data_IF_689772857049
#
_entry.id   IF_689772857049
#
_cell.length_a   1.000
_cell.length_b   1.000
_cell.length_c   1.000
_cell.angle_alpha   90.00
_cell.angle_beta   90.00
_cell.angle_gamma   90.00
#
_symmetry.space_group_name_H-M   'P 1'
#
loop_
_entity.id
_entity.type
_entity.pdbx_description
1 polymer ?
#
# COMPACT_ATOMS: atom_id res chain seq x y z
N UNK A 1 13.41 3.30 1.15
CA UNK A 1 12.99 2.89 -0.40
C UNK A 1 13.91 2.37 -1.59
N UNK A 2 14.07 1.65 -2.26
CA UNK A 2 14.70 1.82 -3.75
C UNK A 2 14.07 2.28 -4.48
N UNK A 3 15.02 2.73 -5.49
CA UNK A 3 14.28 4.35 -6.35
C UNK A 3 13.58 3.10 -7.10
N UNK A 4 14.20 1.86 -7.93
CA UNK A 4 13.17 1.45 -8.95
C UNK A 4 11.90 0.80 -8.06
N UNK A 5 11.91 0.70 -7.18
CA UNK A 5 10.50 0.01 -6.49
C UNK A 5 9.26 1.27 -6.15
N UNK A 6 10.50 2.54 -5.54
CA UNK A 6 9.32 3.60 -5.38
C UNK A 6 9.07 4.01 -6.63
N UNK A 7 9.50 3.68 -8.37
CA UNK A 7 8.83 4.11 -9.74
C UNK A 7 8.17 3.15 -9.40
N UNK A 8 7.80 1.99 -9.09
CA UNK A 8 6.67 0.88 -10.11
C UNK A 8 5.51 1.94 -9.20
N UNK A 9 5.34 1.67 -7.77
CA UNK A 9 4.17 2.51 -7.06
C UNK A 9 3.90 3.64 -7.65
N UNK A 10 4.82 4.66 -8.12
CA UNK A 10 4.46 6.09 -9.03
C UNK A 10 3.81 5.35 -9.86
N UNK A 11 3.87 5.11 -10.86
CA UNK A 11 3.72 4.53 -12.15
C UNK A 11 2.36 3.65 -11.95
N UNK A 12 2.04 3.34 -11.24
CA UNK A 12 0.85 1.75 -11.02
C UNK A 12 -0.10 3.18 -10.13
N UNK A 13 0.45 4.22 -9.70
CA UNK A 13 -0.94 4.92 -9.02
C UNK A 13 -1.43 6.24 -10.39
N UNK A 14 -0.35 6.50 -11.34
CA UNK A 14 -1.16 7.01 -12.66
C UNK A 14 -1.83 6.45 -13.09
N UNK A 15 -1.55 5.04 -13.38
CA UNK A 15 -2.00 4.37 -14.56
C UNK A 15 -3.67 4.23 -14.10
N UNK A 16 -3.66 3.92 -12.37
CA UNK A 16 -4.78 3.42 -11.97
C UNK A 16 -5.84 4.91 -11.80
N UNK A 17 -5.10 6.21 -11.92
CA UNK A 17 -6.03 7.23 -11.67
C UNK A 17 -7.12 7.80 -12.96
N UNK A 18 -8.39 8.02 -12.77
CA UNK A 18 -8.59 9.08 -11.11
C UNK A 18 -9.01 7.64 -9.76
N UNK A 19 -9.19 6.39 -9.98
CA UNK A 19 -9.04 5.49 -9.34
C UNK A 19 -7.96 5.03 -8.53
N UNK A 20 -7.57 4.85 -6.66
CA UNK A 20 -7.02 4.59 -5.92
C UNK A 20 -6.29 3.11 -6.61
N UNK A 21 -4.74 3.42 -6.57
CA UNK A 21 -4.19 2.26 -6.89
C UNK A 21 -3.69 1.41 -5.83
N UNK A 22 -3.87 0.12 -5.58
CA UNK A 22 -3.52 -0.64 -4.18
C UNK A 22 -2.66 -1.81 -4.88
N UNK A 23 -1.71 -1.94 -3.77
CA UNK A 23 -1.08 -3.58 -4.01
C UNK A 23 -0.29 -3.92 -2.92
N UNK A 24 0.73 -4.99 -3.09
CA UNK A 24 1.27 -5.83 -1.45
C UNK A 24 2.92 -5.20 -2.36
N UNK A 25 3.45 -4.78 -0.60
CA UNK A 25 5.20 -4.50 -1.05
C UNK A 25 5.66 -6.35 0.03
N UNK A 26 6.56 -6.83 -0.29
CA UNK A 26 7.46 -8.15 0.26
C UNK A 26 8.24 -7.15 0.87
N UNK A 27 8.24 -7.30 2.55
CA UNK A 27 9.50 -6.73 3.07
C UNK A 27 10.04 -7.89 4.24
N UNK A 28 11.33 -7.75 3.87
CA UNK A 28 12.74 -8.36 4.73
C UNK A 28 13.30 -7.54 5.28
N UNK A 29 13.52 -8.16 6.80
CA UNK A 29 14.35 -7.38 7.64
C UNK A 29 14.31 -5.46 7.52
N UNK A 30 12.71 -5.32 7.40
CA UNK A 30 12.06 -4.37 7.10
C UNK A 30 12.58 -3.46 6.14
N UNK A 31 12.79 -4.22 4.80
CA UNK A 31 13.26 -3.33 3.69
C UNK A 31 12.28 -4.05 2.79
N UNK A 32 11.57 -3.12 2.27
CA UNK A 32 11.05 -3.42 0.76
C UNK A 32 11.78 -3.83 -0.35
N UNK A 33 11.48 -5.12 -1.22
CA UNK A 33 12.14 -5.82 -2.29
C UNK A 33 11.08 -6.16 -3.54
N UNK A 34 9.87 -5.99 -3.30
CA UNK A 34 9.04 -6.09 -4.16
C UNK A 34 7.41 -5.96 -4.18
N UNK A 35 6.98 -5.03 -5.22
CA UNK A 35 6.09 -4.75 -5.39
C UNK A 35 5.02 -5.70 -6.30
N UNK A 36 4.35 -6.20 -6.02
CA UNK A 36 2.40 -6.40 -6.47
C UNK A 36 1.52 -5.45 -6.51
N UNK A 37 1.66 -5.47 -7.86
CA UNK A 37 0.16 -4.65 -8.30
C UNK A 37 -1.17 -5.58 -7.82
N UNK A 38 -1.80 -4.71 -7.31
CA UNK A 38 -3.39 -5.61 -7.67
C UNK A 38 -4.49 -4.63 -7.69
N UNK A 39 -5.43 -5.26 -7.91
CA UNK A 39 -6.91 -4.80 -8.44
C UNK A 39 -7.22 -4.07 -7.04
N UNK A 40 -8.36 -2.90 -7.38
CA UNK A 40 -8.86 -2.07 -6.25
C UNK A 40 -10.43 -2.66 -6.91
N UNK A 41 -10.82 -3.53 -6.63
CA UNK A 41 -12.27 -3.73 -6.79
C UNK A 41 -12.94 -3.26 -6.80
N UNK A 42 -12.63 -1.79 -5.48
CA UNK A 42 -14.06 -0.73 -5.37
C UNK A 42 -14.16 0.34 -6.52
N UNK A 43 -13.16 0.22 -7.36
CA UNK A 43 -12.76 1.02 -8.61
C UNK A 43 -13.12 2.74 -8.27
N UNK A 44 -12.61 3.67 -6.85
CA UNK A 44 -13.22 4.42 -6.66
C UNK A 44 -11.63 5.21 -6.40
N UNK A 45 -11.94 7.00 -6.74
CA UNK A 45 -11.13 7.50 -6.20
C UNK A 45 -10.73 7.87 -4.56
N UNK A 46 -11.86 7.06 -3.98
CA UNK A 46 -11.87 7.49 -2.54
C UNK A 46 -11.25 6.52 -1.38
N UNK A 47 -11.20 5.34 -1.73
CA UNK A 47 -10.91 4.07 -1.51
C UNK A 47 -10.80 2.68 -1.96
N UNK A 48 -10.20 1.63 -1.35
CA UNK A 48 -9.63 0.83 -1.90
C UNK A 48 -10.60 -0.66 -1.64
N UNK A 49 -10.73 -1.49 -2.21
CA UNK A 49 -10.71 -2.95 -2.08
C UNK A 49 -9.57 -3.70 -2.82
N UNK A 50 -8.65 -3.87 -1.83
CA UNK A 50 -7.28 -4.41 -2.41
C UNK A 50 -7.47 -6.13 -3.06
N UNK A 51 -7.66 -6.15 -4.25
CA UNK A 51 -7.82 -8.09 -4.59
C UNK A 51 -6.30 -8.70 -5.14
N UNK A 52 -6.24 -9.43 -5.41
CA UNK A 52 -4.65 -9.67 -5.41
C UNK A 52 -4.65 -11.37 -6.54
N UNK A 53 -4.46 -10.74 -7.69
CA UNK A 53 -3.89 -11.53 -8.82
C UNK A 53 -3.90 -13.07 -8.79
N UNK A 54 -2.88 -12.98 -8.09
CA UNK A 54 -2.60 -14.76 -7.54
C UNK A 54 -2.63 -14.79 -6.20
N UNK A 55 -3.48 -14.91 -5.78
CA UNK A 55 -3.22 -15.46 -4.22
C UNK A 55 -2.29 -16.54 -3.57
N UNK A 56 -2.03 -17.52 -3.81
CA UNK A 56 -0.86 -18.26 -4.17
C UNK A 56 0.25 -17.61 -3.69
N UNK A 57 0.58 -16.70 -4.47
CA UNK A 57 2.03 -16.03 -4.05
C UNK A 57 2.02 -15.70 -2.62
N UNK A 58 1.12 -14.89 -2.11
CA UNK A 58 1.25 -14.29 -0.83
C UNK A 58 1.42 -15.37 0.01
N UNK A 59 0.88 -16.75 0.01
CA UNK A 59 1.28 -18.22 0.54
C UNK A 59 2.89 -18.09 0.73
N UNK A 60 3.28 -18.27 -0.50
CA UNK A 60 4.93 -18.85 -0.69
C UNK A 60 5.05 -17.32 -0.10
N UNK A 61 5.32 -16.24 -0.17
CA UNK A 61 5.77 -15.41 -0.12
C UNK A 61 5.89 -14.94 1.95
N UNK A 62 4.70 -15.44 1.93
CA UNK A 62 4.82 -15.68 3.84
C UNK A 62 5.72 -16.88 4.75
N UNK A 63 5.75 -18.06 3.67
CA UNK A 63 6.44 -19.08 3.86
C UNK A 63 7.70 -18.56 3.44
N UNK A 64 7.99 -17.91 2.85
CA UNK A 64 9.93 -18.07 2.83
C UNK A 64 10.32 -16.57 3.89
N UNK A 65 9.10 -15.83 4.37
CA UNK A 65 9.56 -15.52 5.65
C UNK A 65 9.08 -13.84 5.49
N UNK A 66 8.84 -13.26 4.34
CA UNK A 66 8.39 -11.71 4.42
C UNK A 66 7.04 -11.39 4.99
N UNK A 67 7.25 -10.13 5.18
CA UNK A 67 6.49 -9.55 5.82
C UNK A 67 5.34 -8.54 4.66
N UNK A 68 4.52 -8.69 4.70
CA UNK A 68 3.41 -8.27 3.58
C UNK A 68 2.92 -6.12 4.27
N UNK A 69 3.64 -5.50 3.38
CA UNK A 69 2.87 -4.47 3.60
C UNK A 69 1.66 -4.31 2.22
N UNK A 70 0.47 -3.19 2.98
CA UNK A 70 -0.59 -3.10 1.24
C UNK A 70 -0.06 -1.13 1.11
N UNK A 71 -0.11 -1.10 -0.05
CA UNK A 71 0.07 -0.11 -0.77
C UNK A 71 -1.35 0.47 -1.31
N UNK A 72 -1.51 2.03 -0.72
CA UNK A 72 -2.57 1.93 -1.98
C UNK A 72 -2.02 3.93 -2.51
N UNK A 73 -2.62 4.88 -3.42
CA UNK A 73 -2.26 5.70 -3.64
C UNK A 73 -4.07 6.72 -3.43
N UNK A 74 -3.39 8.01 -2.87
CA UNK A 74 -4.41 9.15 -2.88
C UNK A 74 -3.99 9.88 -3.93
N UNK A 75 -5.60 10.67 -4.55
CA UNK A 75 -5.02 11.42 -5.71
C UNK A 75 -4.71 12.84 -5.62
N UNK A 76 -5.28 13.33 -4.83
CA UNK A 76 -5.33 14.43 -4.40
C UNK A 76 -4.98 15.27 -2.59
N UNK A 77 -5.06 13.91 -1.62
CA UNK A 77 -5.06 14.23 -0.23
C UNK A 77 -3.67 13.92 -0.10
N UNK A 78 -3.40 14.23 1.05
CA UNK A 78 -2.10 14.17 1.60
C UNK A 78 -1.53 12.94 1.94
N UNK A 79 -0.50 12.23 1.64
CA UNK A 79 0.53 10.99 1.47
C UNK A 79 0.17 10.78 3.46
N UNK A 80 -0.99 10.12 3.81
CA UNK A 80 -1.64 9.53 5.24
C UNK A 80 -3.09 9.13 5.24
N UNK A 81 -2.87 8.17 6.30
CA UNK A 81 -4.21 7.45 6.24
C UNK A 81 -5.15 8.73 6.24
N UNK A 82 -6.32 8.78 5.90
CA UNK A 82 -7.78 8.92 6.05
C UNK A 82 -8.83 8.10 6.86
N UNK A 83 -9.58 8.95 7.45
CA UNK A 83 -10.49 8.87 8.17
C UNK A 83 -11.12 7.34 7.63
N UNK A 84 -11.52 7.15 6.25
CA UNK A 84 -12.11 6.09 5.57
C UNK A 84 -11.11 4.97 5.30
N UNK A 85 -9.65 5.56 5.26
CA UNK A 85 -8.41 4.30 5.34
C UNK A 85 -8.69 3.50 6.87
N UNK A 86 -8.50 4.12 7.70
CA UNK A 86 -8.55 3.79 9.26
C UNK A 86 -10.20 2.72 9.26
N UNK A 87 -10.58 3.33 9.02
CA UNK A 87 -12.60 2.45 9.28
C UNK A 87 -12.47 1.25 8.05
N UNK A 88 -11.65 1.00 7.45
CA UNK A 88 -11.56 0.37 6.42
C UNK A 88 -10.53 -0.81 6.19
N UNK A 89 -9.61 -0.48 7.45
CA UNK A 89 -8.34 -1.40 7.43
C UNK A 89 -8.70 -3.06 7.41
N UNK A 90 -9.32 -3.26 8.06
CA UNK A 90 -10.00 -4.77 7.81
C UNK A 90 -8.41 -5.84 8.09
N UNK A 91 -8.23 -6.58 7.27
CA UNK A 91 -7.26 -7.35 7.55
C UNK A 91 -5.95 -6.72 7.31
N UNK A 92 -5.79 -5.54 7.04
CA UNK A 92 -4.18 -4.98 7.24
C UNK A 92 -4.21 -4.14 8.11
N UNK A 93 -5.22 -4.72 9.48
CA UNK A 93 -4.97 -3.57 10.79
C UNK A 93 -3.50 -4.65 11.42
N UNK A 94 -3.07 -3.78 11.78
CA UNK A 94 -1.44 -4.11 12.67
C UNK A 94 -0.38 -4.19 11.16
N UNK A 95 -0.21 -4.47 10.02
CA UNK A 95 0.52 -4.25 8.77
C UNK A 95 0.95 -3.12 8.59
N UNK A 96 2.30 -2.70 7.85
CA UNK A 96 3.24 -1.95 7.21
C UNK A 96 1.98 -1.49 6.45
N UNK A 97 1.79 0.20 6.09
CA UNK A 97 0.82 0.81 5.31
C UNK A 97 1.24 1.76 4.64
N UNK A 98 1.40 1.46 3.51
CA UNK A 98 2.34 2.61 2.31
C UNK A 98 1.56 3.40 1.17
N UNK A 99 1.56 5.10 1.26
CA UNK A 99 0.78 5.36 0.66
C UNK A 99 1.62 7.05 -0.49
N UNK A 100 1.14 6.78 -1.69
CA UNK A 100 1.53 7.45 -2.56
C UNK A 100 0.47 8.60 -2.47
N UNK A 101 0.65 10.08 -2.55
CA UNK A 101 -0.10 10.76 -3.10
C UNK A 101 0.42 11.45 -4.60
N UNK A 102 -0.51 11.29 -5.38
CA UNK A 102 0.02 12.06 -6.84
C UNK A 102 0.24 13.21 -6.65
N UNK A 103 -1.20 14.04 -6.79
CA UNK A 103 -0.90 15.80 -6.39
C UNK A 103 0.11 16.74 -5.74
N UNK A 104 0.51 15.54 -4.68
CA UNK A 104 1.82 16.00 -3.86
C UNK A 104 2.91 15.53 -3.85
N UNK A 105 3.05 14.17 -4.77
CA UNK A 105 4.10 13.26 -4.82
C UNK A 105 4.86 13.19 -3.69
N UNK A 106 4.34 12.76 -2.44
CA UNK A 106 4.68 12.61 -1.73
C UNK A 106 4.66 10.57 -1.23
N UNK A 107 5.37 10.13 -0.87
CA UNK A 107 5.51 8.45 -0.34
C UNK A 107 5.36 9.12 1.63
N UNK A 108 5.14 7.91 2.28
CA UNK A 108 5.09 8.01 3.33
C UNK A 108 3.94 6.65 4.16
N UNK A 109 4.97 5.93 5.25
CA UNK A 109 4.52 5.06 5.90
C UNK A 109 4.54 4.66 7.26
N UNK A 110 3.22 3.97 7.36
CA UNK A 110 2.70 3.99 8.78
C UNK A 110 2.35 2.78 9.14
N UNK A 111 1.74 2.57 10.30
CA UNK A 111 1.07 1.23 10.91
C UNK A 111 -0.50 1.48 11.48
N UNK A 112 -1.25 1.50 11.13
CA UNK A 112 -2.63 1.32 11.51
C UNK A 112 -2.69 0.18 12.74
N UNK A 113 -3.50 0.58 13.44
CA UNK A 113 -3.26 -0.54 14.88
C UNK A 113 -4.41 -0.17 15.97
N UNK A 114 -5.40 -0.92 16.20
CA UNK A 114 -6.83 -0.69 16.67
C UNK A 114 -7.02 0.81 16.82
N UNK A 115 -6.85 0.89 15.77
CA UNK A 115 -7.08 2.84 14.59
C UNK A 115 -6.19 3.67 15.54
N UNK A 116 -4.81 3.41 15.92
CA UNK A 116 -3.73 4.62 16.16
C UNK A 116 -3.23 4.14 15.03
N UNK A 117 -2.74 5.56 14.32
CA UNK A 117 -1.59 5.32 13.00
C UNK A 117 -0.47 5.89 14.14
N UNK A 118 0.32 4.94 13.62
CA UNK A 118 2.18 5.50 13.75
C UNK A 118 2.38 5.57 12.38
N UNK A 119 3.49 6.78 12.46
CA UNK A 119 4.69 6.82 11.02
C UNK A 119 5.44 5.99 11.38
N UNK A 120 6.13 5.45 10.12
CA UNK A 120 7.14 4.37 9.82
C UNK A 120 7.75 5.23 9.09
N UNK A 121 9.07 4.98 9.45
CA UNK A 121 10.35 5.10 8.34
C UNK A 121 10.24 4.28 7.04
N UNK A 122 10.67 5.37 5.70
CA UNK A 122 10.12 4.52 4.48
C UNK A 122 11.16 3.43 4.45
N UNK A 123 10.38 2.01 3.87
CA UNK A 123 11.23 0.92 3.86
C UNK A 123 11.89 0.74 2.79
#
# INVERSE_FOLDING_TARGET
>A
MPAALRRELERHAAEEAPNEACGLLSLRDSVAERYIPCINAAASPYRFDLRVPDPELLFELEDEGYELAVFHSHLSSPARPSRTDVENIGLWDGKPYVIYSLARDELAAFRIEGRRIGELPLM
#
